data_IF_749337529889
#
_entry.id   IF_749337529889
#
_cell.length_a   1.000
_cell.length_b   1.000
_cell.length_c   1.000
_cell.angle_alpha   90.00
_cell.angle_beta   90.00
_cell.angle_gamma   90.00
#
_symmetry.space_group_name_H-M   'P 1'
#
loop_
_entity.id
_entity.type
_entity.pdbx_description
1 polymer ?
#
# COMPACT_ATOMS: atom_id res chain seq x y z
N UNK A 1 5.20 -7.20 -7.97
CA UNK A 1 4.07 -6.64 -7.81
C UNK A 1 4.42 -6.64 -6.41
N UNK A 2 4.03 -7.98 -5.15
CA UNK A 2 4.67 -7.79 -3.76
C UNK A 2 5.32 -6.87 -2.89
N UNK A 3 7.09 -7.14 -3.82
CA UNK A 3 7.96 -6.47 -3.55
C UNK A 3 7.65 -4.95 -4.00
N UNK A 4 7.45 -4.68 -5.20
CA UNK A 4 7.35 -3.26 -5.38
C UNK A 4 6.46 -2.54 -4.64
N UNK A 5 5.76 -2.94 -4.00
CA UNK A 5 4.68 -2.63 -3.09
C UNK A 5 5.21 -2.23 -1.97
N UNK A 6 6.25 -2.85 -1.34
CA UNK A 6 6.82 -3.35 0.39
C UNK A 6 7.69 -2.04 0.20
N UNK A 7 8.60 -2.51 -1.08
CA UNK A 7 10.02 -1.07 -1.23
C UNK A 7 9.27 -0.03 -1.09
N UNK A 8 8.25 0.16 -2.03
CA UNK A 8 7.65 1.70 -1.53
C UNK A 8 7.07 2.23 -0.25
N UNK A 9 6.34 1.28 0.43
CA UNK A 9 6.50 1.27 2.13
C UNK A 9 7.43 1.85 2.53
N UNK A 10 8.48 0.77 2.37
CA UNK A 10 9.84 0.92 3.07
C UNK A 10 10.07 2.71 2.95
N UNK A 11 9.93 3.14 1.53
CA UNK A 11 10.62 4.53 1.38
C UNK A 11 9.58 5.34 2.03
N UNK A 12 8.16 5.19 1.88
CA UNK A 12 7.39 6.35 2.45
C UNK A 12 7.51 6.25 4.19
N UNK A 13 8.05 4.92 4.67
CA UNK A 13 8.08 5.50 6.02
C UNK A 13 9.34 6.21 6.53
N UNK A 14 10.90 5.77 5.72
CA UNK A 14 12.03 6.42 5.95
C UNK A 14 12.22 7.74 5.85
N UNK A 15 11.35 7.96 4.79
CA UNK A 15 10.63 9.56 4.19
C UNK A 15 9.56 10.62 5.22
N UNK A 16 8.65 9.36 6.16
CA UNK A 16 7.66 9.92 7.20
C UNK A 16 6.83 10.51 6.34
N UNK A 17 6.63 10.00 5.10
CA UNK A 17 5.30 10.85 4.24
C UNK A 17 4.43 9.83 3.82
N UNK A 18 3.24 10.07 4.24
CA UNK A 18 2.14 9.06 3.65
C UNK A 18 1.51 9.52 2.35
N UNK A 19 2.40 9.39 1.38
CA UNK A 19 1.48 9.06 0.16
C UNK A 19 0.82 8.30 -0.53
N UNK A 20 -0.01 7.53 0.65
CA UNK A 20 -1.01 6.65 0.40
C UNK A 20 -2.25 7.12 0.67
N UNK A 21 -2.03 7.88 1.78
CA UNK A 21 -3.46 8.94 2.06
C UNK A 21 -4.31 7.47 3.54
N UNK A 22 -2.83 7.36 4.17
CA UNK A 22 -3.70 6.56 5.38
C UNK A 22 -4.26 7.61 6.46
N UNK A 23 -3.89 8.75 6.77
CA UNK A 23 -3.83 9.77 7.73
C UNK A 23 -5.44 10.19 7.17
N UNK A 24 -6.05 10.94 6.15
CA UNK A 24 -6.70 11.01 5.76
C UNK A 24 -8.06 9.66 5.67
N UNK A 25 -7.66 8.76 5.34
CA UNK A 25 -8.30 6.93 5.59
C UNK A 25 -9.06 6.96 6.99
N UNK A 26 -8.29 7.25 8.39
CA UNK A 26 -7.95 7.16 9.32
C UNK A 26 -9.15 8.13 9.94
N UNK A 27 -8.85 9.28 9.41
CA UNK A 27 -9.83 10.98 10.20
C UNK A 27 -11.68 10.51 9.20
N UNK A 28 -11.80 10.02 8.08
CA UNK A 28 -12.45 9.44 7.27
C UNK A 28 -13.18 8.54 8.13
N UNK A 29 -12.54 7.74 8.88
CA UNK A 29 -13.17 6.24 9.22
C UNK A 29 -13.83 6.63 10.99
N UNK A 30 -12.83 7.31 11.59
CA UNK A 30 -12.22 7.69 12.88
C UNK A 30 -11.75 8.70 13.05
N UNK A 31 -13.07 10.05 12.77
CA UNK A 31 -12.62 11.22 13.16
C UNK A 31 -12.47 11.93 14.45
N UNK A 32 -13.14 11.01 15.38
CA UNK A 32 -13.06 11.80 16.91
C UNK A 32 -11.29 11.41 17.53
N UNK A 33 -10.63 9.63 17.11
CA UNK A 33 -9.38 9.58 17.56
C UNK A 33 -8.52 10.35 16.81
N UNK A 34 -8.49 10.72 15.40
CA UNK A 34 -8.12 11.53 14.73
C UNK A 34 -7.83 12.86 15.15
N UNK A 35 -8.44 13.41 15.81
CA UNK A 35 -8.65 14.67 16.40
C UNK A 35 -7.48 14.49 17.75
N UNK A 36 -7.32 13.10 18.30
CA UNK A 36 -6.57 12.86 19.42
C UNK A 36 -4.42 12.90 18.83
N UNK A 37 -4.96 12.83 17.37
CA UNK A 37 -3.44 12.07 16.88
C UNK A 37 -3.27 12.80 15.57
N UNK A 38 -4.23 13.52 14.92
CA UNK A 38 -3.40 14.32 14.23
C UNK A 38 -1.89 15.40 14.28
N UNK A 39 -2.02 15.83 15.13
CA UNK A 39 -0.75 16.34 15.48
C UNK A 39 0.67 15.94 15.81
N UNK A 40 0.16 14.99 16.28
CA UNK A 40 1.62 13.48 16.42
C UNK A 40 1.46 12.67 15.33
N UNK A 41 0.85 12.83 13.66
CA UNK A 41 0.65 11.81 12.89
C UNK A 41 1.87 11.54 12.39
N UNK A 42 2.50 12.13 12.52
CA UNK A 42 3.82 11.95 11.86
C UNK A 42 5.09 10.93 12.60
N UNK A 43 4.60 10.69 14.40
CA UNK A 43 5.27 10.28 14.76
C UNK A 43 4.50 8.43 14.83
N UNK A 44 2.95 8.60 14.25
CA UNK A 44 2.31 7.58 13.82
C UNK A 44 2.54 6.68 12.68
N UNK A 45 2.47 7.53 11.95
CA UNK A 45 2.77 6.98 10.34
C UNK A 45 3.78 5.88 10.17
N UNK A 46 5.25 6.10 10.72
CA UNK A 46 6.09 5.07 10.39
C UNK A 46 5.66 3.87 11.83
N UNK A 47 5.44 3.80 12.60
CA UNK A 47 4.66 2.89 13.21
C UNK A 47 3.51 1.37 12.79
N UNK A 48 2.61 2.21 11.45
CA UNK A 48 1.47 1.45 11.31
C UNK A 48 2.16 0.11 10.74
N UNK A 49 1.52 -0.80 10.79
CA UNK A 49 1.78 -2.44 10.71
C UNK A 49 1.07 -2.66 9.24
N UNK A 50 1.43 -2.43 8.34
CA UNK A 50 0.96 -2.95 6.98
C UNK A 50 0.50 -4.27 6.83
N UNK A 51 -0.12 -5.22 6.40
CA UNK A 51 -0.83 -5.94 5.86
C UNK A 51 -1.23 -5.89 4.86
N UNK A 52 -0.53 -6.56 3.34
CA UNK A 52 -0.67 -6.84 2.45
C UNK A 52 -1.44 -7.99 1.60
N UNK A 53 -2.14 -7.76 0.74
CA UNK A 53 -3.08 -8.98 -0.08
C UNK A 53 -3.23 -8.18 -1.24
N UNK A 54 -2.61 -8.97 -2.21
CA UNK A 54 -2.04 -8.79 -3.35
C UNK A 54 -3.42 -9.63 -4.21
N UNK A 55 -4.42 -9.36 -5.07
CA UNK A 55 -4.72 -9.94 -5.98
C UNK A 55 -4.76 -9.79 -7.33
N UNK A 56 -4.06 -10.21 -8.17
CA UNK A 56 -4.16 -9.95 -9.86
C UNK A 56 -4.85 -11.09 -10.96
N UNK A 57 -5.60 -10.12 -11.74
CA UNK A 57 -6.38 -10.76 -12.35
C UNK A 57 -6.68 -10.85 -13.61
N UNK A 58 -6.04 -12.11 -14.40
CA UNK A 58 -5.51 -11.86 -15.47
C UNK A 58 -6.48 -11.93 -16.44
N UNK A 59 -7.13 -10.34 -16.96
CA UNK A 59 -8.76 -10.49 -17.74
C UNK A 59 -8.47 -10.72 -19.32
N UNK A 60 -7.00 -10.77 -20.01
CA UNK A 60 -6.94 -11.19 -21.68
C UNK A 60 -5.48 -11.63 -21.78
N UNK A 61 -4.70 -12.31 -21.83
CA UNK A 61 -3.35 -12.99 -22.01
C UNK A 61 -3.71 -12.33 -23.82
N UNK A 62 -2.54 -11.63 -24.00
CA UNK A 62 -2.28 -11.01 -25.17
C UNK A 62 -2.20 -12.28 -26.31
N UNK A 63 -2.04 -12.37 -27.60
CA UNK A 63 -1.96 -13.39 -28.08
C UNK A 63 -0.07 -13.91 -28.23
N UNK A 64 0.17 -14.87 -27.43
CA UNK A 64 1.03 -15.41 -27.95
C UNK A 64 1.13 -16.08 -28.81
N UNK A 65 2.32 -15.78 -29.70
CA UNK A 65 2.55 -16.41 -30.97
C UNK A 65 3.48 -17.51 -31.16
N UNK A 66 3.63 -18.01 -29.83
CA UNK A 66 4.72 -19.33 -29.83
C UNK A 66 3.94 -20.89 -28.99
N UNK A 67 3.98 -21.61 -29.75
CA UNK A 67 3.19 -22.48 -28.74
C UNK A 67 3.83 -22.82 -27.30
N UNK A 68 3.26 -23.05 -26.31
CA UNK A 68 4.25 -23.76 -24.80
C UNK A 68 4.35 -24.99 -25.29
N UNK A 69 5.78 -25.28 -25.09
CA UNK A 69 6.81 -26.23 -25.12
C UNK A 69 6.30 -26.75 -24.28
N UNK A 70 5.20 -28.39 -24.07
CA UNK A 70 5.23 -29.09 -23.50
C UNK A 70 6.55 -30.39 -22.94
N UNK A 71 7.55 -30.11 -22.10
CA UNK A 71 8.02 -31.24 -21.43
C UNK A 71 7.16 -32.66 -20.89
#
# INVERSE_FOLDING_TARGET
>A
MKKEVLSAWEKARQYNTDIFGFGEAVHKKYPKQWEEIEDEWDDYFPEIKLSLEVEAKLRRSGMTTKPPIQE
#
